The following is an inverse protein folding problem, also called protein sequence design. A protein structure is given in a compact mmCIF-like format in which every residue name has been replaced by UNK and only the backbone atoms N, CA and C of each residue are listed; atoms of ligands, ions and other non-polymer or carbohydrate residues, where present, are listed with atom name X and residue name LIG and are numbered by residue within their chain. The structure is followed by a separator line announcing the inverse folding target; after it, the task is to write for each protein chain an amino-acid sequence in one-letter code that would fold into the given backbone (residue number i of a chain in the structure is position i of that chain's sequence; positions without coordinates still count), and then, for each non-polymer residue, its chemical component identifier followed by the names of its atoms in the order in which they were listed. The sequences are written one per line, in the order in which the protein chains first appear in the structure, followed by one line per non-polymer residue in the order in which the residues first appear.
data_IF_294079300220
#
_entry.id   IF_294079300220
#
_cell.length_a   1.000
_cell.length_b   1.000
_cell.length_c   1.000
_cell.angle_alpha   90.00
_cell.angle_beta   90.00
_cell.angle_gamma   90.00
#
_symmetry.space_group_name_H-M   'P 1'
#
loop_
_entity.id
_entity.type
_entity.pdbx_description
1 polymer ?
#
# COMPACT_ATOMS: atom_id res chain seq x y z
N UNK A 1 36.71 -11.61 -46.05
CA UNK A 1 36.37 -12.61 -46.81
C UNK A 1 35.89 -13.72 -46.20
N UNK A 2 34.35 -13.53 -45.47
CA UNK A 2 33.25 -14.26 -45.97
C UNK A 2 33.01 -15.54 -45.84
N UNK A 3 32.55 -16.22 -45.83
CA UNK A 3 31.27 -16.31 -44.46
C UNK A 3 30.46 -17.64 -44.49
N UNK A 4 29.48 -17.97 -43.58
CA UNK A 4 28.79 -18.82 -43.31
C UNK A 4 28.64 -20.15 -43.18
N UNK A 5 28.57 -20.90 -41.83
CA UNK A 5 27.59 -22.13 -41.75
C UNK A 5 26.81 -21.51 -40.28
N UNK A 6 25.40 -21.61 -40.09
CA UNK A 6 24.45 -21.94 -40.56
C UNK A 6 23.20 -21.96 -39.53
N UNK A 7 22.02 -21.94 -39.90
CA UNK A 7 20.78 -21.42 -39.14
C UNK A 7 21.03 -20.78 -37.85
N UNK A 8 20.02 -19.49 -38.15
CA UNK A 8 18.98 -19.04 -36.72
C UNK A 8 18.09 -19.97 -36.16
N UNK A 9 17.91 -20.20 -34.49
CA UNK A 9 16.63 -19.07 -34.48
C UNK A 9 17.36 -18.42 -33.36
N UNK A 10 16.95 -16.92 -33.30
CA UNK A 10 17.27 -16.35 -32.03
C UNK A 10 16.18 -16.90 -31.28
N UNK A 11 16.17 -17.16 -30.03
CA UNK A 11 15.42 -17.55 -29.00
C UNK A 11 14.38 -16.39 -29.18
N UNK A 12 13.71 -16.38 -29.56
CA UNK A 12 12.18 -15.59 -29.10
C UNK A 12 11.22 -16.64 -28.51
N UNK A 13 11.71 -16.16 -27.12
CA UNK A 13 11.37 -16.35 -26.10
C UNK A 13 10.63 -14.98 -25.36
N UNK A 14 9.06 -15.10 -25.77
CA UNK A 14 8.07 -14.90 -24.98
C UNK A 14 8.40 -13.98 -23.43
N UNK A 15 7.53 -13.05 -23.33
CA UNK A 15 7.61 -12.36 -21.91
C UNK A 15 7.08 -13.39 -21.02
N UNK A 16 7.47 -14.41 -20.73
CA UNK A 16 6.70 -15.42 -19.53
C UNK A 16 7.17 -15.63 -18.13
N UNK A 17 6.64 -15.52 -17.57
CA UNK A 17 6.77 -15.65 -15.88
C UNK A 17 7.26 -14.43 -14.99
N UNK A 18 5.91 -13.73 -14.70
CA UNK A 18 5.99 -13.13 -13.51
C UNK A 18 5.98 -14.37 -12.90
N UNK A 19 6.68 -14.57 -12.09
CA UNK A 19 6.01 -15.92 -11.20
C UNK A 19 7.54 -16.48 -10.17
N UNK A 20 8.23 -15.08 -9.75
CA UNK A 20 8.73 -15.07 -8.94
C UNK A 20 7.32 -14.75 -7.68
N UNK A 21 6.67 -15.59 -6.51
CA UNK A 21 6.00 -15.21 -6.03
C UNK A 21 6.81 -13.92 -5.40
N UNK A 22 5.87 -12.71 -4.90
CA UNK A 22 6.56 -11.34 -4.06
C UNK A 22 6.78 -12.33 -2.75
N UNK A 23 8.10 -12.25 -2.73
CA UNK A 23 8.58 -12.96 -1.20
C UNK A 23 8.16 -12.75 -0.02
N UNK A 24 7.47 -13.67 0.40
CA UNK A 24 6.64 -13.80 1.73
C UNK A 24 6.40 -13.05 3.04
N UNK A 25 5.43 -11.75 2.41
CA UNK A 25 5.67 -10.58 3.22
C UNK A 25 5.07 -11.00 4.13
N UNK A 26 6.25 -11.30 4.89
CA UNK A 26 6.02 -11.57 6.48
C UNK A 26 3.83 -11.84 7.06
N UNK A 27 3.57 -12.32 7.68
CA UNK A 27 2.12 -12.53 7.23
C UNK A 27 2.04 -12.12 8.99
N UNK A 28 3.41 -12.14 9.65
CA UNK A 28 2.96 -11.61 10.98
C UNK A 28 2.26 -10.40 10.76
N UNK A 29 0.89 -10.70 10.95
CA UNK A 29 -0.03 -9.45 11.73
C UNK A 29 0.49 -8.37 11.77
N UNK A 30 0.55 -7.36 10.24
CA UNK A 30 1.58 -5.99 10.77
C UNK A 30 0.56 -5.17 12.47
N UNK A 31 1.32 -5.10 13.32
CA UNK A 31 1.16 -5.20 14.44
C UNK A 31 -0.02 -3.91 14.67
N UNK A 32 -0.76 -3.50 15.49
CA UNK A 32 -2.11 -2.63 15.56
C UNK A 32 -1.25 -1.45 15.76
N UNK A 33 -0.08 -0.98 15.84
CA UNK A 33 0.71 0.04 15.41
C UNK A 33 1.07 0.27 14.31
N UNK A 34 1.89 -0.56 13.46
CA UNK A 34 2.12 -0.65 11.96
C UNK A 34 0.99 -0.21 11.52
N UNK A 35 -0.33 -1.02 11.02
CA UNK A 35 -1.53 -0.69 10.81
C UNK A 35 -2.06 0.47 10.81
N UNK A 36 -2.17 1.22 12.30
CA UNK A 36 -2.42 2.20 12.68
C UNK A 36 -1.36 3.50 11.50
N UNK A 37 -0.40 3.49 11.70
CA UNK A 37 0.44 4.38 10.80
C UNK A 37 0.53 4.41 9.36
N UNK A 38 -0.08 2.99 8.64
CA UNK A 38 -0.49 3.37 7.59
C UNK A 38 -1.72 3.85 7.30
N UNK A 39 -2.47 3.76 7.94
CA UNK A 39 -3.97 4.63 7.85
C UNK A 39 -3.83 6.29 8.04
N UNK A 40 -3.16 6.48 9.04
CA UNK A 40 -2.39 7.82 9.14
C UNK A 40 -1.96 8.58 7.53
N UNK A 41 -1.07 7.52 7.42
CA UNK A 41 -0.48 8.04 6.34
C UNK A 41 -1.08 7.53 4.56
N UNK A 42 -2.26 7.33 4.83
CA UNK A 42 -3.33 7.09 3.87
C UNK A 42 -4.25 8.48 4.01
N UNK A 43 -4.59 8.68 5.19
CA UNK A 43 -5.63 9.76 5.19
C UNK A 43 -4.86 10.93 5.51
N UNK A 44 -3.93 11.07 5.35
CA UNK A 44 -3.37 12.03 5.25
C UNK A 44 -3.06 12.28 4.17
N UNK A 45 -2.66 11.75 3.26
CA UNK A 45 -2.54 11.56 1.26
C UNK A 45 -3.76 12.27 0.73
N UNK A 46 -5.13 11.53 1.18
CA UNK A 46 -6.20 12.06 0.34
C UNK A 46 -6.84 13.48 1.03
N UNK A 47 -6.41 13.72 2.26
CA UNK A 47 -6.61 15.14 3.02
C UNK A 47 -5.74 16.29 2.01
N UNK A 48 -4.67 15.98 1.70
CA UNK A 48 -3.71 16.68 0.79
C UNK A 48 -4.33 17.09 -0.55
N UNK A 49 -4.97 15.64 -1.29
CA UNK A 49 -5.63 15.74 -2.06
C UNK A 49 -7.07 16.68 -2.32
N UNK A 50 -7.34 17.22 -0.80
CA UNK A 50 -8.92 17.65 -1.39
C UNK A 50 -10.31 16.44 -1.02
N UNK A 51 -9.84 15.12 -1.49
CA UNK A 51 -10.72 14.21 -1.71
C UNK A 51 -11.72 13.88 -0.06
N UNK A 52 -11.42 14.77 1.14
CA UNK A 52 -11.85 14.66 2.22
C UNK A 52 -13.23 15.41 2.31
N UNK A 53 -14.76 15.08 2.31
CA UNK A 53 -15.78 15.40 2.89
C UNK A 53 -15.78 15.51 3.80
N UNK A 54 -15.86 14.41 4.29
CA UNK A 54 -16.28 14.12 6.38
C UNK A 54 -14.69 13.40 6.27
N UNK A 55 -13.74 14.11 7.59
CA UNK A 55 -12.60 13.09 7.78
C UNK A 55 -12.69 12.44 8.91
N UNK A 56 -13.74 12.85 10.15
CA UNK A 56 -13.59 12.15 10.78
C UNK A 56 -14.78 10.76 10.46
N UNK A 57 -15.78 10.61 9.70
CA UNK A 57 -16.04 9.57 9.01
C UNK A 57 -15.36 8.79 8.34
N UNK A 58 -14.30 9.58 7.65
CA UNK A 58 -13.02 8.77 6.86
C UNK A 58 -12.34 7.71 7.37
N UNK A 59 -11.92 8.47 8.63
CA UNK A 59 -10.99 8.06 9.78
C UNK A 59 -11.68 6.61 10.55
N UNK A 60 -12.41 6.85 10.61
CA UNK A 60 -13.16 5.75 11.22
C UNK A 60 -13.67 4.72 10.57
N UNK A 61 -14.27 4.71 9.06
CA UNK A 61 -14.08 3.80 7.90
C UNK A 61 -13.21 2.86 7.70
N UNK A 62 -11.70 3.58 7.84
CA UNK A 62 -10.67 3.15 7.71
C UNK A 62 -10.04 2.22 8.83
N UNK A 63 -10.21 2.74 10.04
CA UNK A 63 -9.99 2.12 11.65
C UNK A 63 -10.96 0.61 11.38
N UNK A 64 -12.09 1.15 10.76
CA UNK A 64 -13.16 -0.08 11.04
C UNK A 64 -12.68 -1.35 10.32
N UNK A 65 -12.11 -1.07 8.62
CA UNK A 65 -11.77 -1.97 7.57
C UNK A 65 -10.05 -2.26 8.15
N UNK A 66 -9.60 -2.02 8.45
CA UNK A 66 -8.46 -2.08 9.61
C UNK A 66 -8.33 -3.45 10.57
N UNK A 67 -10.04 -3.45 10.68
CA UNK A 67 -10.04 -4.30 12.37
C UNK A 67 -9.62 -3.53 13.72
N UNK A 68 -8.91 -2.33 13.02
CA UNK A 68 -8.97 -1.22 14.93
C UNK A 68 -9.75 -0.98 15.69
N UNK A 69 -9.61 -0.25 16.76
CA UNK A 69 -10.67 0.10 17.51
C UNK A 69 -11.02 1.77 16.74
N UNK A 70 -12.18 1.65 16.43
CA UNK A 70 -12.96 2.97 15.41
C UNK A 70 -13.53 3.53 16.52
N UNK A 71 -13.35 3.88 17.79
CA UNK A 71 -13.95 4.37 18.63
C UNK A 71 -13.85 5.62 18.64
N UNK A 72 -14.77 6.93 19.14
CA UNK A 72 -14.20 8.43 18.76
C UNK A 72 -12.49 8.73 19.69
N UNK A 73 -11.89 8.35 20.48
CA UNK A 73 -11.09 9.12 21.04
C UNK A 73 -9.91 8.35 20.47
N UNK A 74 -10.35 6.64 19.42
CA UNK A 74 -9.45 6.44 18.23
C UNK A 74 -9.17 7.64 17.58
N UNK A 75 -10.15 7.41 16.53
CA UNK A 75 -10.12 8.64 15.62
C UNK A 75 -10.03 9.64 16.04
N UNK A 76 -10.34 10.68 17.33
CA UNK A 76 -9.50 11.73 17.23
C UNK A 76 -7.90 11.66 17.55
N UNK A 77 -7.44 10.76 18.06
CA UNK A 77 -5.83 10.53 17.72
C UNK A 77 -5.42 10.36 16.67
N UNK A 78 -5.86 9.93 15.40
CA UNK A 78 -5.87 9.70 14.08
C UNK A 78 -5.88 10.99 13.19
N UNK A 79 -6.56 11.71 13.48
CA UNK A 79 -7.00 13.02 13.02
C UNK A 79 -5.89 14.02 13.79
N UNK A 80 -5.04 13.95 14.95
CA UNK A 80 -4.39 14.65 15.53
C UNK A 80 -3.21 14.12 15.02
N UNK A 81 -3.04 13.02 14.91
CA UNK A 81 -1.88 12.74 13.99
C UNK A 81 -1.36 13.39 12.86
N UNK A 82 -2.67 13.40 11.83
CA UNK A 82 -2.47 13.68 10.48
C UNK A 82 -2.67 15.32 10.69
N UNK A 83 -2.57 15.88 11.50
CA UNK A 83 -2.97 17.65 11.55
C UNK A 83 -1.84 17.73 12.29
N UNK A 84 -0.80 16.70 13.31
CA UNK A 84 -0.05 17.37 14.08
C UNK A 84 1.46 17.52 13.41
N UNK A 85 1.59 17.05 11.89
CA UNK A 85 3.06 16.97 11.15
C UNK A 85 3.32 18.55 10.63
N UNK A 86 4.44 18.93 11.00
CA UNK A 86 5.19 20.24 10.74
C UNK A 86 5.46 20.70 8.80
#
# INVERSE_FOLDING_TARGET
MSNHENAEPTPVTTPDTQDSPVQDGSLTDADGDDRLEGIIEQVRGDTLLGHVDDLRQMVRDRLEQAGLGATPNDVDAVISAVQSTP
#
